data_IF_015151306339
#
_entry.id   IF_015151306339
#
_cell.length_a   1.000
_cell.length_b   1.000
_cell.length_c   1.000
_cell.angle_alpha   90.00
_cell.angle_beta   90.00
_cell.angle_gamma   90.00
#
_symmetry.space_group_name_H-M   'P 1'
#
loop_
_entity.id
_entity.type
_entity.pdbx_description
1 polymer ?
#
# COMPACT_ATOMS: atom_id res chain seq x y z
N UNK A 1 -8.91 -1.88 4.46
CA UNK A 1 -9.06 -0.99 5.06
C UNK A 1 -9.72 -0.22 4.43
N UNK A 2 -10.55 0.76 4.90
CA UNK A 2 -11.57 1.75 3.88
C UNK A 2 -10.85 3.42 4.59
N UNK A 3 -10.32 4.31 2.84
CA UNK A 3 -10.36 5.53 3.29
C UNK A 3 -11.48 6.22 3.57
N UNK A 4 -12.11 7.19 4.67
CA UNK A 4 -12.85 7.79 4.85
C UNK A 4 -12.94 9.33 4.40
N UNK A 5 -11.70 9.47 4.13
CA UNK A 5 -11.73 11.29 3.67
C UNK A 5 -11.83 11.92 2.61
N UNK A 6 -12.74 12.43 2.40
CA UNK A 6 -13.16 13.59 0.83
C UNK A 6 -12.05 13.94 0.54
N UNK A 7 -10.54 14.53 1.11
CA UNK A 7 -10.09 15.10 0.47
C UNK A 7 -8.52 14.08 -0.01
N UNK A 8 -8.85 12.63 0.44
CA UNK A 8 -8.01 11.79 -0.23
C UNK A 8 -8.54 10.87 -1.43
N UNK A 9 -9.98 10.83 -1.03
CA UNK A 9 -11.07 10.66 -2.14
C UNK A 9 -10.82 11.45 -3.48
N UNK A 10 -10.51 12.68 -3.54
CA UNK A 10 -10.06 13.65 -4.67
C UNK A 10 -8.97 13.12 -5.40
N UNK A 11 -7.75 12.97 -4.77
CA UNK A 11 -6.50 12.58 -5.32
C UNK A 11 -6.55 11.19 -5.71
N UNK A 12 -5.48 10.83 -6.88
CA UNK A 12 -5.40 10.13 -7.94
C UNK A 12 -3.82 9.78 -8.28
N UNK A 13 -3.79 8.55 -8.03
CA UNK A 13 -2.12 8.19 -8.68
C UNK A 13 -2.17 8.43 -10.20
N UNK A 14 -1.00 8.61 -10.71
CA UNK A 14 -0.83 8.36 -11.94
C UNK A 14 -1.08 6.87 -12.54
N UNK A 15 -1.13 6.36 -13.61
CA UNK A 15 -1.18 4.85 -13.90
C UNK A 15 0.04 4.50 -14.34
N UNK A 16 0.97 4.78 -14.33
CA UNK A 16 2.08 4.90 -15.23
C UNK A 16 2.93 4.83 -13.44
N UNK A 17 3.39 5.83 -13.44
CA UNK A 17 4.89 5.74 -11.82
C UNK A 17 3.83 5.39 -10.74
N UNK A 18 2.49 5.22 -10.48
CA UNK A 18 1.99 5.16 -9.31
C UNK A 18 2.35 6.41 -8.52
N UNK A 19 2.31 7.46 -8.52
CA UNK A 19 2.60 8.30 -7.97
C UNK A 19 1.29 9.77 -7.93
N UNK A 20 1.37 10.57 -7.21
CA UNK A 20 0.92 12.16 -7.59
C UNK A 20 1.28 12.68 -8.29
N UNK A 21 0.74 13.61 -9.06
CA UNK A 21 0.85 15.25 -9.61
C UNK A 21 1.29 15.93 -9.09
N UNK A 22 2.06 16.76 -9.83
CA UNK A 22 3.10 17.70 -8.45
C UNK A 22 1.89 19.05 -8.25
N UNK A 23 0.47 18.95 -8.83
CA UNK A 23 -0.62 19.29 -7.94
C UNK A 23 -0.72 18.94 -7.26
N UNK A 24 -1.00 17.33 -7.02
CA UNK A 24 -1.67 16.43 -5.65
C UNK A 24 -0.21 16.42 -4.65
N UNK A 25 0.68 16.82 -5.21
CA UNK A 25 2.17 16.63 -4.09
C UNK A 25 2.07 17.73 -3.28
N UNK A 26 1.58 19.14 -4.10
CA UNK A 26 1.41 20.24 -3.41
C UNK A 26 0.28 20.48 -2.63
N UNK A 27 -0.79 20.13 -2.98
CA UNK A 27 -1.95 19.74 -2.01
C UNK A 27 -1.52 19.01 -0.76
N UNK A 28 -0.52 17.94 -0.96
CA UNK A 28 -0.66 16.67 0.41
C UNK A 28 0.54 17.74 1.30
N UNK A 29 1.50 18.51 0.48
CA UNK A 29 2.42 19.31 1.31
C UNK A 29 1.63 20.09 2.49
N UNK A 30 0.61 21.01 1.59
CA UNK A 30 -0.23 21.80 2.29
C UNK A 30 -0.97 21.38 3.43
N UNK A 31 -1.79 20.01 3.24
CA UNK A 31 -2.37 19.54 4.02
C UNK A 31 -1.53 19.08 5.38
N UNK A 32 -0.09 18.46 4.72
CA UNK A 32 0.72 18.20 6.04
C UNK A 32 0.95 19.61 6.83
N UNK A 33 1.84 20.61 6.15
CA UNK A 33 1.75 21.69 6.81
C UNK A 33 0.79 22.23 7.76
N UNK A 34 -0.47 22.21 7.67
CA UNK A 34 -1.72 22.34 8.36
C UNK A 34 -1.60 21.44 9.49
N UNK A 35 -1.63 20.44 9.59
CA UNK A 35 -1.08 19.26 11.04
C UNK A 35 -0.06 19.45 11.57
N UNK A 36 1.04 19.75 10.98
CA UNK A 36 2.45 20.23 11.84
C UNK A 36 1.99 21.53 12.62
N UNK A 37 1.84 21.65 13.53
CA UNK A 37 1.81 22.52 14.59
C UNK A 37 3.25 23.23 15.25
N UNK A 38 4.45 22.45 14.84
CA UNK A 38 5.62 22.64 15.54
C UNK A 38 6.29 23.47 14.42
N UNK A 39 6.35 23.62 13.14
CA UNK A 39 6.45 24.01 12.06
C UNK A 39 7.99 23.34 11.69
N UNK A 40 8.10 22.31 11.82
CA UNK A 40 9.83 21.58 11.77
C UNK A 40 9.57 20.71 10.97
N UNK A 41 8.55 20.86 9.80
CA UNK A 41 8.33 19.41 9.06
C UNK A 41 8.69 18.47 9.48
N UNK A 42 8.08 17.69 10.94
CA UNK A 42 7.69 16.53 11.45
C UNK A 42 6.58 16.55 11.94
N UNK A 43 6.42 15.16 11.98
CA UNK A 43 4.82 14.51 12.99
C UNK A 43 5.46 13.62 13.83
N UNK A 44 4.67 13.93 14.70
CA UNK A 44 4.70 12.82 15.62
C UNK A 44 3.84 12.32 15.74
N UNK A 45 3.94 11.03 17.02
CA UNK A 45 2.71 9.84 17.25
C UNK A 45 1.19 10.45 17.03
N UNK A 46 1.22 11.71 18.06
CA UNK A 46 0.10 12.02 18.28
C UNK A 46 -0.65 12.63 16.91
N UNK A 47 0.07 13.47 16.36
CA UNK A 47 -0.14 14.37 15.28
C UNK A 47 -0.76 12.71 14.43
N UNK A 48 0.48 11.81 14.21
CA UNK A 48 -0.09 11.03 13.10
C UNK A 48 -1.22 10.14 13.34
N UNK A 49 -1.32 9.90 14.81
CA UNK A 49 -2.61 8.66 15.05
C UNK A 49 -3.94 9.42 14.57
N UNK A 50 -3.71 11.03 15.08
CA UNK A 50 -5.05 11.73 14.69
C UNK A 50 -5.47 12.03 13.24
N UNK A 51 -4.47 11.96 12.95
CA UNK A 51 -4.45 11.96 11.21
C UNK A 51 -5.08 10.53 10.83
N UNK A 52 -4.19 9.57 10.86
CA UNK A 52 -4.71 8.28 9.89
C UNK A 52 -6.37 7.42 10.72
N UNK A 53 -6.45 7.90 12.24
CA UNK A 53 -8.15 7.79 12.59
C UNK A 53 -8.84 8.57 12.15
N UNK A 54 -8.36 9.80 11.34
CA UNK A 54 -9.64 10.76 10.84
C UNK A 54 -10.07 10.72 9.39
N UNK A 55 -9.09 9.84 9.00
CA UNK A 55 -8.92 9.32 7.13
C UNK A 55 -9.34 8.00 6.97
N UNK A 56 -8.74 7.26 7.71
CA UNK A 56 -8.99 5.28 7.91
C UNK A 56 -10.02 5.02 8.91
N UNK A 57 -10.34 4.30 9.02
CA UNK A 57 -11.22 3.01 10.17
C UNK A 57 -10.33 2.11 10.29
N UNK A 58 -9.03 2.64 11.20
CA UNK A 58 -7.80 1.66 11.56
C UNK A 58 -8.36 1.87 13.47
N UNK A 59 -7.75 0.56 13.99
CA UNK A 59 -8.21 1.14 15.22
C UNK A 59 -6.46 1.03 15.51
N UNK A 60 -6.30 1.72 17.20
CA UNK A 60 -5.33 2.55 17.79
C UNK A 60 -4.16 1.60 17.21
N UNK A 61 -3.90 0.25 17.56
CA UNK A 61 -2.61 -0.50 17.40
C UNK A 61 -1.97 -0.78 15.87
N UNK A 62 -3.08 -0.58 14.67
CA UNK A 62 -3.08 -0.94 13.66
C UNK A 62 -2.31 0.69 13.41
N UNK A 63 -2.74 1.64 13.60
CA UNK A 63 -2.33 3.12 13.07
C UNK A 63 -0.90 2.90 14.41
N UNK A 64 -0.62 2.31 15.17
CA UNK A 64 0.94 2.73 15.59
C UNK A 64 1.83 1.61 15.11
N UNK A 65 1.31 0.62 14.42
CA UNK A 65 1.95 -0.47 13.49
C UNK A 65 2.62 0.28 12.26
N UNK A 66 1.70 1.28 11.46
CA UNK A 66 1.85 1.78 10.85
C UNK A 66 2.91 3.35 10.76
N UNK A 67 2.50 3.58 12.11
CA UNK A 67 3.56 4.93 12.27
C UNK A 67 5.07 3.39 12.60
N UNK A 68 5.12 2.39 13.42
CA UNK A 68 6.53 1.96 13.89
C UNK A 68 6.90 1.45 12.50
N UNK A 69 6.18 1.01 10.98
CA UNK A 69 6.42 0.83 9.54
C UNK A 69 7.51 2.08 9.35
N UNK A 70 6.25 3.33 9.28
CA UNK A 70 7.73 4.42 8.54
C UNK A 70 8.57 5.09 9.71
N UNK A 71 8.41 4.74 10.80
CA UNK A 71 9.80 5.71 12.01
C UNK A 71 11.08 4.26 11.54
N UNK A 72 11.39 4.07 10.25
CA UNK A 72 12.92 3.10 10.23
C UNK A 72 13.54 3.18 11.12
N UNK A 73 14.00 4.73 11.13
CA UNK A 73 15.25 5.19 12.16
C UNK A 73 15.21 5.08 13.74
N UNK A 74 13.69 4.86 14.00
CA UNK A 74 12.88 5.07 15.16
C UNK A 74 13.28 6.46 16.10
N UNK A 75 13.52 7.88 15.20
CA UNK A 75 13.14 8.92 15.57
C UNK A 75 11.88 9.54 16.23
N UNK A 76 11.07 8.88 16.44
CA UNK A 76 9.75 8.89 16.92
C UNK A 76 8.82 10.15 16.29
N UNK A 77 9.57 10.62 14.96
CA UNK A 77 9.00 11.46 13.86
C UNK A 77 8.85 10.66 12.65
N UNK A 78 7.99 11.47 12.02
CA UNK A 78 7.66 11.09 10.83
C UNK A 78 7.94 12.15 9.54
N UNK A 79 8.91 12.33 9.10
CA UNK A 79 9.23 13.50 7.79
C UNK A 79 8.08 13.51 6.84
N UNK A 80 7.90 14.37 5.50
CA UNK A 80 7.32 14.67 4.67
C UNK A 80 7.33 13.13 4.00
N UNK A 81 8.58 12.68 3.34
CA UNK A 81 8.54 11.66 2.83
C UNK A 81 7.85 10.46 3.38
N UNK A 82 7.96 10.16 4.25
CA UNK A 82 7.30 8.78 4.55
C UNK A 82 5.61 9.21 4.40
N UNK A 83 5.17 10.33 5.29
CA UNK A 83 4.37 11.07 5.10
C UNK A 83 3.12 10.86 3.62
N UNK A 84 4.39 11.45 2.49
CA UNK A 84 3.51 11.30 1.26
C UNK A 84 3.57 9.66 1.05
N UNK A 85 4.34 8.86 1.44
CA UNK A 85 4.15 7.20 1.12
C UNK A 85 3.67 6.87 1.66
N UNK A 86 2.83 7.64 2.63
CA UNK A 86 1.41 6.52 3.46
C UNK A 86 0.30 7.17 2.73
N UNK A 87 0.37 8.50 2.10
CA UNK A 87 -0.64 9.10 1.42
C UNK A 87 -1.19 8.57 0.11
N UNK A 88 0.25 7.42 -0.78
CA UNK A 88 0.22 7.23 -1.84
C UNK A 88 -0.19 5.74 -1.78
N UNK A 89 -0.14 5.14 -0.62
CA UNK A 89 -0.55 3.66 -0.05
C UNK A 89 -2.15 3.65 0.12
N UNK A 90 -2.66 4.53 0.66
CA UNK A 90 -4.21 5.04 0.88
C UNK A 90 -4.87 5.33 -0.15
N UNK A 91 -4.08 6.31 -1.04
CA UNK A 91 -4.48 6.40 -2.53
C UNK A 91 -4.41 5.33 -3.02
N UNK A 92 -3.92 4.61 -3.14
CA UNK A 92 -3.67 3.13 -4.26
C UNK A 92 -4.94 2.47 -3.71
N UNK A 93 -4.66 2.03 -2.21
CA UNK A 93 -6.20 1.10 -2.05
C UNK A 93 -6.98 1.06 -2.31
N UNK A 94 -7.36 3.00 -2.11
CA UNK A 94 -8.84 3.54 -2.38
C UNK A 94 -8.91 3.24 -3.76
N UNK A 95 -8.07 3.14 -4.71
CA UNK A 95 -8.38 3.32 -6.33
C UNK A 95 -8.13 1.84 -6.56
N UNK A 96 -7.86 0.71 -5.61
CA UNK A 96 -7.46 -0.47 -6.30
C UNK A 96 -6.45 -0.78 -6.93
N UNK A 97 -5.59 0.16 -6.82
CA UNK A 97 -4.27 0.00 -7.86
C UNK A 97 -3.33 -0.69 -6.85
N UNK A 98 -3.62 -0.85 -5.32
CA UNK A 98 -2.24 -1.62 -3.87
C UNK A 98 -1.45 -2.36 -4.85
N UNK A 99 -1.88 -3.04 -5.90
CA UNK A 99 -1.07 -4.00 -6.38
C UNK A 99 -0.09 -3.64 -7.30
N UNK A 100 -0.73 -2.69 -7.88
CA UNK A 100 0.04 -1.62 -8.78
C UNK A 100 1.30 -0.84 -8.90
N UNK A 101 0.80 -0.38 -8.00
CA UNK A 101 1.81 0.61 -6.35
C UNK A 101 2.94 -0.60 -6.27
N UNK A 102 2.88 -1.34 -5.55
CA UNK A 102 3.81 -2.36 -4.75
C UNK A 102 4.64 -2.78 -5.93
N UNK A 103 4.37 -3.40 -7.44
CA UNK A 103 5.17 -3.08 -8.86
C UNK A 103 6.14 -2.35 -8.59
N UNK A 104 5.56 -0.50 -9.03
CA UNK A 104 6.02 0.24 -9.25
C UNK A 104 7.30 0.74 -8.45
N UNK A 105 6.59 0.32 -6.81
CA UNK A 105 7.80 0.68 -5.98
C UNK A 105 7.96 -0.08 -5.19
N UNK A 106 8.43 -1.68 -5.66
CA UNK A 106 8.73 -2.72 -4.38
C UNK A 106 9.86 -2.80 -3.91
N UNK A 107 10.90 -2.09 -4.28
CA UNK A 107 12.09 -2.05 -3.31
C UNK A 107 11.45 -1.23 -2.56
N UNK A 108 10.94 0.09 -2.21
CA UNK A 108 10.88 0.96 -1.23
C UNK A 108 9.89 0.23 -0.52
N UNK A 109 8.71 -0.42 -1.08
CA UNK A 109 8.32 -1.07 0.03
C UNK A 109 8.93 -2.35 0.33
N UNK A 110 9.81 -2.86 0.21
CA UNK A 110 10.53 -4.22 0.89
C UNK A 110 11.20 -3.83 1.75
N UNK A 111 11.92 -2.59 1.51
CA UNK A 111 12.97 -1.97 2.37
C UNK A 111 11.99 -1.32 4.08
N UNK A 112 10.60 -1.12 3.35
CA UNK A 112 9.46 -0.93 4.42
C UNK A 112 9.32 -1.84 5.09
N UNK A 113 9.25 -3.05 4.69
CA UNK A 113 8.64 -4.23 5.90
C UNK A 113 9.50 -5.17 6.09
N UNK A 114 11.22 -5.00 5.58
CA UNK A 114 12.51 -5.66 6.32
C UNK A 114 12.99 -5.02 7.46
N UNK A 115 11.83 -4.57 8.33
CA UNK A 115 12.40 -3.87 9.74
C UNK A 115 13.94 -3.82 10.36
N UNK A 116 13.87 -5.41 10.28
CA UNK A 116 15.85 -5.48 11.17
C UNK A 116 16.42 -4.83 10.08
N UNK A 117 16.62 -4.79 9.20
CA UNK A 117 17.21 -4.78 7.60
C UNK A 117 18.08 -6.12 7.55
N UNK A 118 17.98 -7.09 7.78
CA UNK A 118 18.39 -8.15 7.53
C UNK A 118 18.37 -8.77 6.43
N UNK A 119 18.03 -7.85 4.92
CA UNK A 119 17.61 -8.28 3.98
C UNK A 119 16.81 -9.16 3.19
N UNK A 120 15.76 -9.63 4.16
CA UNK A 120 14.74 -10.38 4.02
C UNK A 120 13.74 -10.47 4.33
N UNK A 121 12.22 -10.28 4.13
CA UNK A 121 11.07 -10.38 4.52
C UNK A 121 10.70 -12.05 5.44
N UNK A 122 10.52 -11.68 7.08
CA UNK A 122 9.92 -13.10 7.72
C UNK A 122 8.28 -12.84 7.33
N UNK A 123 7.84 -14.25 7.59
CA UNK A 123 6.33 -13.98 7.82
C UNK A 123 5.63 -13.33 8.78
N UNK A 124 6.40 -13.12 9.83
CA UNK A 124 5.92 -11.79 10.94
C UNK A 124 6.04 -11.01 10.41
N UNK A 125 6.88 -10.28 9.88
CA UNK A 125 7.48 -9.29 9.39
C UNK A 125 5.78 -8.57 8.18
N UNK A 126 5.64 -9.64 7.44
CA UNK A 126 5.17 -9.66 6.22
C UNK A 126 3.54 -10.13 7.06
N UNK A 127 3.29 -10.93 8.02
CA UNK A 127 1.86 -10.24 8.89
C UNK A 127 1.65 -9.28 9.55
N UNK A 128 2.91 -8.72 9.92
CA UNK A 128 2.55 -7.29 10.51
C UNK A 128 1.96 -6.22 9.73
N UNK A 129 2.39 -6.14 8.63
CA UNK A 129 1.96 -5.03 7.51
C UNK A 129 1.29 -5.46 6.29
N UNK A 130 0.58 -6.46 6.57
CA UNK A 130 -0.02 -7.25 5.22
C UNK A 130 -1.67 -6.47 5.33
N UNK A 131 -1.94 -6.05 6.54
CA UNK A 131 -3.54 -5.68 6.79
C UNK A 131 -3.34 -3.99 6.00
N UNK A 132 -2.48 -3.53 5.74
CA UNK A 132 -2.34 -2.01 4.90
C UNK A 132 -2.71 -2.44 3.95
N UNK A 133 -1.68 -3.53 2.86
CA UNK A 133 -2.29 -4.00 1.57
C UNK A 133 -3.60 -5.00 1.13
N UNK A 134 -4.56 -5.20 2.54
CA UNK A 134 -5.59 -5.47 2.33
C UNK A 134 -4.95 -7.35 2.49
N UNK A 135 -3.90 -7.34 2.76
CA UNK A 135 -3.44 -8.98 2.80
C UNK A 135 -3.69 -9.89 4.06
N UNK A 136 -4.57 -10.82 4.36
CA UNK A 136 -5.17 -11.68 4.82
C UNK A 136 -3.62 -12.88 5.46
N UNK A 137 -3.63 -13.38 6.89
CA UNK A 137 -3.08 -13.80 6.80
C UNK A 137 -2.70 -15.23 6.12
N UNK A 138 -4.08 -16.07 5.97
CA UNK A 138 -4.34 -17.14 4.93
C UNK A 138 -3.67 -16.89 3.83
N UNK A 139 -3.71 -15.89 2.80
CA UNK A 139 -2.97 -15.29 2.02
C UNK A 139 -1.39 -15.44 1.66
N UNK A 140 -1.00 -14.73 2.83
CA UNK A 140 0.51 -14.46 2.95
C UNK A 140 1.29 -16.01 3.56
N UNK A 141 0.72 -16.63 3.87
CA UNK A 141 1.11 -18.25 3.77
C UNK A 141 1.22 -19.11 2.40
N UNK A 142 0.33 -18.73 2.19
CA UNK A 142 0.04 -19.20 0.71
C UNK A 142 1.24 -18.87 -0.31
N UNK A 143 1.42 -17.46 -0.23
CA UNK A 143 2.42 -16.64 -0.69
C UNK A 143 3.68 -17.31 -0.43
N UNK A 144 3.70 -17.20 0.74
CA UNK A 144 4.98 -18.24 1.39
C UNK A 144 5.64 -19.18 0.61
N UNK A 145 4.46 -20.02 0.77
CA UNK A 145 4.59 -21.29 0.43
C UNK A 145 4.71 -21.90 -1.38
N UNK A 146 4.41 -20.37 -1.92
CA UNK A 146 4.41 -20.48 -3.53
C UNK A 146 5.89 -20.05 -3.95
N UNK A 147 6.52 -18.91 -3.35
CA UNK A 147 7.10 -18.64 -3.83
C UNK A 147 8.80 -18.39 -2.95
N UNK A 148 8.75 -19.43 -1.44
CA UNK A 148 9.71 -19.59 -0.84
C UNK A 148 10.40 -20.58 -1.22
N UNK A 149 11.19 -20.48 -2.21
CA UNK A 149 12.06 -21.33 -2.73
C UNK A 149 13.25 -22.30 -2.31
N UNK A 150 13.61 -21.61 -1.21
CA UNK A 150 15.06 -22.06 -0.38
C UNK A 150 13.91 -22.47 1.06
N UNK A 151 12.66 -22.58 1.55
CA UNK A 151 12.09 -23.07 2.39
C UNK A 151 12.67 -23.05 3.66
N UNK A 152 13.09 -21.41 3.97
CA UNK A 152 13.52 -20.97 4.89
C UNK A 152 12.67 -20.02 5.72
N UNK A 153 11.24 -20.08 5.55
CA UNK A 153 10.38 -19.29 5.83
C UNK A 153 10.44 -17.49 5.61
N UNK A 154 11.46 -17.04 4.91
CA UNK A 154 11.65 -15.94 4.46
C UNK A 154 11.69 -15.32 3.18
N UNK A 155 11.49 -14.44 2.72
CA UNK A 155 11.45 -14.34 1.49
C UNK A 155 12.97 -12.85 0.95
N UNK A 156 13.07 -13.08 0.51
CA UNK A 156 14.67 -12.60 0.03
C UNK A 156 13.73 -11.48 -1.51
N UNK A 157 14.83 -10.24 -1.88
CA UNK A 157 14.15 -9.41 -2.65
C UNK A 157 13.59 -10.14 -3.81
N UNK A 158 14.38 -10.99 -4.56
CA UNK A 158 14.22 -11.64 -5.74
C UNK A 158 12.98 -12.51 -5.72
N UNK A 159 12.69 -13.13 -4.63
CA UNK A 159 11.69 -13.87 -4.44
C UNK A 159 10.15 -13.10 -4.49
N UNK A 160 10.44 -11.94 -3.36
CA UNK A 160 9.73 -10.84 -3.01
C UNK A 160 9.50 -10.52 -4.60
N UNK A 161 10.20 -10.06 -5.53
CA UNK A 161 10.24 -9.30 -6.74
C UNK A 161 9.05 -10.65 -7.60
N UNK A 162 9.22 -11.94 -7.47
CA UNK A 162 8.81 -13.18 -8.29
C UNK A 162 7.12 -13.25 -7.59
N UNK A 163 6.82 -12.75 -6.33
CA UNK A 163 5.72 -12.79 -5.85
C UNK A 163 5.04 -11.54 -6.40
N UNK A 164 5.64 -10.47 -6.47
CA UNK A 164 4.50 -9.02 -7.23
C UNK A 164 4.52 -8.91 -8.16
N UNK A 165 5.54 -10.03 -9.86
CA UNK A 165 4.94 -10.30 -10.61
C UNK A 165 4.12 -11.04 -10.88
N UNK A 166 4.04 -12.50 -10.32
CA UNK A 166 2.86 -13.22 -10.26
C UNK A 166 1.44 -12.53 -9.80
N UNK A 167 1.52 -11.72 -8.97
CA UNK A 167 0.47 -11.18 -8.04
C UNK A 167 -0.05 -10.15 -9.30
N UNK A 168 0.69 -9.12 -10.16
CA UNK A 168 0.24 -8.49 -11.48
C UNK A 168 -0.21 -9.46 -12.70
N UNK A 169 0.43 -10.40 -12.71
CA UNK A 169 -0.11 -10.89 -14.03
C UNK A 169 -1.43 -11.64 -14.00
N UNK A 170 -1.61 -12.62 -12.73
CA UNK A 170 -2.87 -13.04 -12.17
C UNK A 170 -4.29 -11.80 -12.47
N UNK A 171 -3.49 -10.64 -11.86
CA UNK A 171 -4.58 -9.64 -11.45
C UNK A 171 -5.15 -9.19 -13.44
N UNK A 172 -3.99 -8.98 -14.47
CA UNK A 172 -4.33 -8.66 -15.15
C UNK A 172 -5.44 -10.03 -16.67
N UNK A 173 -4.80 -11.39 -15.84
CA UNK A 173 -5.79 -12.35 -16.30
C UNK A 173 -7.21 -12.47 -16.07
N UNK A 174 -7.33 -12.17 -14.56
CA UNK A 174 -8.85 -12.50 -14.38
C UNK A 174 -9.41 -10.84 -14.77
N UNK A 175 -8.87 -9.82 -15.41
CA UNK A 175 -9.28 -8.87 -15.50
C UNK A 175 -9.80 -8.88 -17.48
N UNK A 176 -8.79 -9.62 -17.69
CA UNK A 176 -8.87 -9.89 -19.38
C UNK A 176 -10.28 -10.83 -19.48
N UNK A 177 -10.40 -12.03 -18.72
CA UNK A 177 -11.57 -12.76 -18.48
C UNK A 177 -12.96 -11.95 -18.46
N UNK A 178 -12.76 -10.80 -17.13
CA UNK A 178 -14.19 -10.27 -16.70
C UNK A 178 -14.27 -9.29 -17.86
N UNK A 179 -13.49 -8.84 -18.69
CA UNK A 179 -13.74 -8.11 -19.87
C UNK A 179 -14.77 -8.58 -20.63
N UNK A 180 -14.14 -9.89 -20.98
CA UNK A 180 -14.38 -11.00 -22.02
C UNK A 180 -15.89 -11.71 -22.02
N UNK A 181 -15.88 -11.47 -20.59
CA UNK A 181 -17.54 -12.23 -20.11
C UNK A 181 -18.06 -11.13 -19.90
N UNK A 182 -18.03 -9.71 -20.07
CA UNK A 182 -19.02 -9.06 -19.95
C UNK A 182 -19.71 -8.43 -21.28
N UNK A 183 -18.56 -8.55 -22.30
CA UNK A 183 -18.89 -8.57 -23.51
C UNK A 183 -19.40 -9.60 -24.19
N UNK A 184 -19.10 -10.16 -23.93
CA UNK A 184 -20.31 -11.76 -24.37
C UNK A 184 -21.56 -11.74 -23.92
N UNK A 185 -21.66 -11.38 -22.12
CA UNK A 185 -23.41 -11.02 -21.50
C UNK A 185 -23.77 -9.86 -22.71
N UNK A 186 -23.09 -8.88 -23.01
CA UNK A 186 -23.84 -7.93 -23.52
C UNK A 186 -24.07 -7.96 -24.67
N UNK A 187 -23.18 -8.94 -25.87
CA UNK A 187 -23.90 -9.57 -26.97
C UNK A 187 -25.00 -10.59 -26.90
N UNK A 188 -25.10 -11.18 -26.13
CA UNK A 188 -26.39 -12.15 -25.65
C UNK A 188 -27.20 -11.50 -25.16
N UNK A 189 -27.34 -10.63 -24.42
CA UNK A 189 -28.52 -9.46 -24.55
C UNK A 189 -29.08 -8.72 -25.33
N UNK A 190 -28.03 -8.48 -26.40
CA UNK A 190 -28.54 -7.65 -27.80
C UNK A 190 -29.05 -8.48 -28.62
N UNK A 191 -28.77 -9.67 -28.57
CA UNK A 191 -29.27 -10.86 -29.69
C UNK A 191 -30.56 -11.77 -28.50
N UNK A 192 -31.31 -11.35 -28.16
CA UNK A 192 -31.97 -11.68 -27.44
C UNK A 192 -33.16 -11.01 -26.99
N UNK A 193 -33.44 -9.63 -27.30
CA UNK A 193 -33.89 -8.60 -28.08
C UNK A 193 -34.21 -8.12 -29.22
#
# INVERSE_FOLDING_TARGET
MKVLSSFLNSLHLDPSYCLLSVYGVTLVLHYYRSMDIRTDMTMDDVQFEVFLKSVTDLSSEKVYRVFDMLDVDCSGVIDFDGFYLLVCILVSIKDGMEKQFISCHSRTLFDLLDRDADGNISVKEFERFGFLFNLTKGAIKEIFKEFDVSGDEILDYNEFQMFIMACVDKQKEIEAQRSHIKEWLQMTLCTLL
#
